data_IF_631911158820
#
_entry.id   IF_631911158820
#
_cell.length_a   1.000
_cell.length_b   1.000
_cell.length_c   1.000
_cell.angle_alpha   90.00
_cell.angle_beta   90.00
_cell.angle_gamma   90.00
#
_symmetry.space_group_name_H-M   'P 1'
#
loop_
_entity.id
_entity.type
_entity.pdbx_description
1 polymer ?
#
# COMPACT_ATOMS: atom_id res chain seq x y z
N UNK A 1 33.88 -0.92 13.55
CA UNK A 1 32.38 -0.96 11.88
C UNK A 1 31.86 -1.57 12.04
N UNK A 2 30.80 -0.29 12.01
CA UNK A 2 29.14 -0.32 12.20
C UNK A 2 28.83 -0.92 10.72
N UNK A 3 28.19 -2.36 11.12
CA UNK A 3 27.38 -2.73 9.97
C UNK A 3 25.91 -2.18 10.46
N UNK A 4 25.68 -0.84 9.47
CA UNK A 4 24.57 -0.79 9.06
C UNK A 4 23.65 -2.08 8.33
N UNK A 5 23.07 -2.81 9.52
CA UNK A 5 22.16 -3.01 9.62
C UNK A 5 20.60 -2.54 8.67
N UNK A 6 20.80 -2.44 7.68
CA UNK A 6 19.47 -1.97 6.75
C UNK A 6 18.59 -3.01 6.80
N UNK A 7 17.53 -2.38 7.88
CA UNK A 7 16.10 -3.55 7.49
C UNK A 7 15.50 -3.68 6.41
N UNK A 8 15.68 -4.59 5.68
CA UNK A 8 15.11 -5.03 4.37
C UNK A 8 13.68 -5.95 4.80
N UNK A 9 12.11 -5.05 4.84
CA UNK A 9 11.40 -6.24 5.30
C UNK A 9 11.25 -7.20 4.49
N UNK A 10 11.80 -7.03 2.94
CA UNK A 10 11.29 -8.09 1.61
C UNK A 10 12.05 -9.47 1.90
N UNK A 11 13.05 -9.19 2.89
CA UNK A 11 13.83 -10.27 3.03
C UNK A 11 13.66 -10.99 4.01
N UNK A 12 13.17 -10.95 4.98
CA UNK A 12 12.36 -11.26 6.00
C UNK A 12 11.24 -12.22 5.66
N UNK A 13 10.42 -11.61 4.90
CA UNK A 13 9.16 -12.35 4.70
C UNK A 13 9.44 -13.93 3.27
N UNK A 14 10.56 -13.68 2.80
CA UNK A 14 11.18 -14.70 2.07
C UNK A 14 12.05 -15.93 3.13
N UNK A 15 12.20 -15.39 4.48
CA UNK A 15 12.83 -16.94 5.19
C UNK A 15 12.15 -16.76 6.84
N UNK A 16 11.04 -15.92 6.53
CA UNK A 16 10.33 -16.33 7.76
C UNK A 16 9.59 -15.30 8.03
N UNK A 17 8.20 -15.90 7.12
CA UNK A 17 7.21 -15.18 6.71
C UNK A 17 6.69 -14.78 7.61
N UNK A 18 5.66 -16.35 8.82
CA UNK A 18 5.28 -15.90 10.18
C UNK A 18 5.50 -14.99 11.08
N UNK A 19 6.49 -15.18 11.25
CA UNK A 19 7.48 -13.95 12.46
C UNK A 19 7.46 -12.80 11.92
N UNK A 20 7.67 -12.49 10.29
CA UNK A 20 7.43 -10.84 10.00
C UNK A 20 6.34 -10.36 10.11
N UNK A 21 5.01 -11.43 10.11
CA UNK A 21 4.11 -10.71 10.05
C UNK A 21 3.13 -10.32 11.44
N UNK A 22 3.63 -11.47 12.21
CA UNK A 22 3.28 -10.98 13.35
C UNK A 22 4.19 -9.48 14.01
N UNK A 23 5.14 -9.21 13.58
CA UNK A 23 5.58 -7.72 13.50
C UNK A 23 5.39 -7.05 12.97
N UNK A 24 4.62 -6.99 11.66
CA UNK A 24 4.05 -6.32 11.38
C UNK A 24 2.84 -5.71 11.55
N UNK A 25 1.78 -6.36 11.90
CA UNK A 25 0.91 -6.29 12.66
C UNK A 25 1.06 -5.49 13.89
N UNK A 26 1.89 -5.51 14.32
CA UNK A 26 2.24 -4.66 16.11
C UNK A 26 2.77 -2.89 15.50
N UNK A 27 3.47 -2.85 14.51
CA UNK A 27 4.30 -1.92 13.98
C UNK A 27 3.30 -0.52 13.96
N UNK A 28 3.46 0.59 14.26
CA UNK A 28 2.87 1.77 13.92
C UNK A 28 2.59 2.35 12.08
N UNK A 29 1.74 2.48 12.44
CA UNK A 29 1.78 3.54 10.80
C UNK A 29 2.57 4.04 10.78
N UNK A 30 3.43 4.32 9.58
CA UNK A 30 4.31 5.60 8.99
C UNK A 30 4.67 5.91 8.03
N UNK A 31 5.72 6.36 7.06
CA UNK A 31 5.97 6.52 6.02
C UNK A 31 6.13 5.32 4.78
N UNK A 32 6.04 4.78 5.44
CA UNK A 32 6.00 3.36 4.64
C UNK A 32 5.29 1.77 5.35
N UNK A 33 4.65 2.03 6.42
CA UNK A 33 3.14 1.37 6.65
C UNK A 33 2.13 1.68 6.98
N UNK A 34 0.99 1.65 6.50
CA UNK A 34 -0.36 1.53 6.46
C UNK A 34 -1.59 0.53 6.69
N UNK A 35 -2.12 0.64 7.67
CA UNK A 35 -3.57 -0.77 7.27
C UNK A 35 -4.67 -0.03 6.72
N UNK A 36 -5.96 -0.31 7.05
CA UNK A 36 -7.06 -0.43 6.65
C UNK A 36 -8.08 -1.68 6.96
N UNK A 37 -8.94 -0.97 7.50
CA UNK A 37 -9.94 -1.89 7.72
C UNK A 37 -10.57 -3.10 7.28
N UNK A 38 -10.73 -2.45 5.66
CA UNK A 38 -11.87 -3.07 4.96
C UNK A 38 -11.22 -2.81 3.49
N UNK A 39 -11.86 -3.35 1.88
CA UNK A 39 -11.16 -3.13 1.23
C UNK A 39 -12.06 -2.39 0.54
N UNK A 40 -13.59 -3.16 1.02
CA UNK A 40 -15.37 -2.30 0.14
C UNK A 40 -16.05 -2.91 1.15
N UNK A 41 -15.89 -3.20 2.40
CA UNK A 41 -16.96 -3.15 3.66
C UNK A 41 -17.10 -1.58 4.22
N UNK A 42 -18.28 -1.61 3.80
CA UNK A 42 -18.60 -0.25 4.92
C UNK A 42 -19.06 -0.72 6.17
N UNK A 43 -18.27 -0.71 7.38
CA UNK A 43 -18.40 -1.11 8.86
C UNK A 43 -19.35 -0.21 9.33
N UNK A 44 -19.46 1.16 9.47
CA UNK A 44 -20.59 2.03 9.75
C UNK A 44 -22.20 1.66 8.97
N UNK A 45 -21.87 2.05 8.02
CA UNK A 45 -23.19 1.37 6.44
C UNK A 45 -23.74 -0.01 6.77
N UNK A 46 -22.58 -0.72 6.98
CA UNK A 46 -22.99 -2.59 6.84
C UNK A 46 -23.53 -2.81 5.85
N UNK A 47 -22.77 -2.24 4.51
CA UNK A 47 -23.12 -2.40 3.21
C UNK A 47 -21.49 -2.39 2.46
N UNK A 48 -21.63 -3.20 1.31
CA UNK A 48 -20.55 -3.07 0.20
C UNK A 48 -20.44 -1.91 -0.50
N UNK A 49 -19.52 -1.12 -0.16
CA UNK A 49 -19.25 0.01 -1.00
C UNK A 49 -18.04 -0.26 -1.97
N UNK A 50 -17.72 0.23 -2.91
CA UNK A 50 -16.58 -0.39 -4.08
C UNK A 50 -15.82 1.08 -3.78
N UNK A 51 -16.19 2.09 -3.04
CA UNK A 51 -15.75 3.11 -3.52
C UNK A 51 -14.37 3.00 -1.83
N UNK A 52 -14.79 2.63 -1.12
CA UNK A 52 -13.66 2.25 -0.10
C UNK A 52 -12.21 1.96 -0.59
N UNK A 53 -12.06 1.38 -1.35
CA UNK A 53 -11.22 1.12 -2.43
C UNK A 53 -10.25 2.00 -2.73
N UNK A 54 -10.66 3.01 -2.86
CA UNK A 54 -9.97 4.76 -3.76
C UNK A 54 -9.35 4.97 -2.20
N UNK A 55 -9.37 4.88 -0.93
CA UNK A 55 -8.36 4.67 0.04
C UNK A 55 -7.26 3.86 -0.07
N UNK A 56 -7.19 2.87 -0.43
CA UNK A 56 -6.15 1.74 -0.38
C UNK A 56 -5.10 2.32 -1.91
N UNK A 57 -6.26 2.54 -3.04
CA UNK A 57 -5.23 3.08 -4.15
C UNK A 57 -4.51 4.36 -4.23
N UNK A 58 -5.38 5.33 -3.06
CA UNK A 58 -4.35 6.65 -2.75
C UNK A 58 -3.25 6.28 -2.20
N UNK A 59 -3.30 5.09 -0.96
CA UNK A 59 -2.10 4.49 -0.33
C UNK A 59 -0.72 4.05 -1.24
N UNK A 60 -1.33 3.42 -2.11
CA UNK A 60 -0.44 2.29 -3.08
C UNK A 60 0.25 3.43 -4.16
N UNK A 61 -0.82 4.49 -4.34
CA UNK A 61 -0.04 5.35 -5.13
C UNK A 61 1.00 6.57 -4.55
N UNK A 62 0.89 6.71 -2.96
CA UNK A 62 1.75 7.52 -2.50
C UNK A 62 2.89 6.70 -1.75
N UNK A 63 3.15 5.39 -2.01
CA UNK A 63 3.90 4.56 -1.61
C UNK A 63 4.62 4.54 -3.18
N UNK A 64 4.24 4.26 -4.02
CA UNK A 64 5.00 3.99 -5.45
C UNK A 64 5.51 5.63 -5.47
N UNK A 65 5.36 6.81 -5.10
CA UNK A 65 5.64 8.04 -5.65
C UNK A 65 6.41 8.95 -4.18
N UNK A 66 6.99 7.73 -3.23
CA UNK A 66 7.48 7.97 -2.29
C UNK A 66 8.79 7.18 -1.86
N UNK A 67 8.72 6.21 -1.13
CA UNK A 67 9.79 5.58 -0.44
C UNK A 67 9.51 3.96 -0.90
N UNK A 68 8.20 3.51 -1.26
CA UNK A 68 7.74 2.52 -1.08
C UNK A 68 6.93 2.09 0.05
N UNK A 69 6.58 0.95 0.52
CA UNK A 69 5.77 0.43 1.66
C UNK A 69 5.01 -0.85 1.91
N UNK A 70 4.25 -1.00 2.74
CA UNK A 70 3.26 -2.06 3.46
C UNK A 70 2.13 -1.33 3.58
N UNK A 71 1.19 -2.20 3.02
CA UNK A 71 -0.35 -2.01 2.99
C UNK A 71 -0.80 -3.06 3.74
N UNK A 72 -1.73 -2.97 5.24
CA UNK A 72 -2.17 -3.83 5.21
C UNK A 72 -3.66 -4.23 5.66
N UNK A 73 -4.60 -4.54 4.92
CA UNK A 73 -5.83 -4.84 4.52
C UNK A 73 -6.63 -5.60 5.40
N UNK A 74 -7.61 -5.61 6.33
CA UNK A 74 -8.21 -6.49 7.35
C UNK A 74 -7.78 -5.72 8.58
N UNK A 75 -7.23 -4.57 9.00
CA UNK A 75 -6.46 -4.04 10.35
C UNK A 75 -6.72 -3.23 10.80
N UNK A 76 -7.45 -2.92 11.86
CA UNK A 76 -8.07 -1.16 12.16
C UNK A 76 -6.91 -0.44 12.94
N UNK A 77 -7.21 0.84 12.95
CA UNK A 77 -6.17 1.80 13.62
C UNK A 77 -5.79 1.62 14.71
N UNK A 78 -6.34 0.57 16.08
CA UNK A 78 -6.59 -0.13 17.26
C UNK A 78 -5.68 -1.31 16.98
N UNK A 79 -5.28 -1.98 15.72
CA UNK A 79 -4.49 -3.16 15.61
C UNK A 79 -5.10 -4.11 15.63
N UNK A 80 -6.55 -3.88 15.69
CA UNK A 80 -7.42 -5.41 15.82
C UNK A 80 -7.14 -6.26 14.37
N UNK A 81 -7.64 -7.51 14.34
CA UNK A 81 -7.49 -8.05 13.17
C UNK A 81 -8.99 -8.06 12.58
N UNK A 82 -9.28 -7.47 11.80
CA UNK A 82 -10.73 -8.00 11.29
C UNK A 82 -10.87 -8.80 9.76
N UNK A 83 -9.89 -9.33 9.34
CA UNK A 83 -9.69 -9.98 8.02
C UNK A 83 -10.65 -9.38 6.76
N UNK A 84 -10.01 -9.95 5.88
CA UNK A 84 -10.90 -9.83 4.60
C UNK A 84 -12.17 -10.36 4.73
N UNK A 85 -12.35 -11.08 5.36
CA UNK A 85 -13.67 -11.81 5.29
C UNK A 85 -14.94 -10.74 5.29
N UNK A 86 -14.07 -9.78 6.31
CA UNK A 86 -15.67 -8.74 6.20
C UNK A 86 -15.80 -8.03 4.78
N UNK A 87 -15.05 -8.09 4.09
CA UNK A 87 -15.21 -7.55 2.70
C UNK A 87 -16.48 -8.73 1.71
N UNK A 88 -16.90 -10.04 2.15
CA UNK A 88 -18.09 -10.21 1.74
C UNK A 88 -17.37 -11.19 -0.05
N UNK A 89 -16.04 -11.04 0.09
CA UNK A 89 -15.33 -11.68 -1.26
C UNK A 89 -15.86 -13.25 -0.85
N UNK A 90 -15.99 -14.21 -1.84
CA UNK A 90 -16.91 -15.54 -1.91
C UNK A 90 -15.15 -16.08 -1.97
N UNK A 91 -14.04 -15.57 -2.08
CA UNK A 91 -12.69 -16.61 -1.80
C UNK A 91 -11.71 -15.08 -1.80
N UNK A 92 -10.66 -15.87 -2.10
CA UNK A 92 -9.48 -14.94 -2.06
C UNK A 92 -9.16 -14.71 -3.40
N UNK A 93 -9.48 -15.27 -4.61
CA UNK A 93 -9.12 -15.36 -5.87
C UNK A 93 -10.32 -14.20 -6.27
N UNK A 94 -11.59 -13.80 -6.01
CA UNK A 94 -12.70 -12.89 -5.86
C UNK A 94 -12.08 -11.53 -5.49
N UNK A 95 -11.33 -11.65 -4.36
CA UNK A 95 -10.61 -10.40 -3.50
C UNK A 95 -9.43 -10.15 -4.24
N UNK A 96 -8.52 -10.79 -4.63
CA UNK A 96 -7.54 -10.72 -5.59
C UNK A 96 -7.95 -9.95 -7.02
N UNK A 97 -8.64 -10.37 -7.39
CA UNK A 97 -9.06 -9.93 -8.88
C UNK A 97 -9.78 -8.74 -8.90
N UNK A 98 -10.79 -8.34 -7.73
CA UNK A 98 -11.04 -6.89 -7.34
C UNK A 98 -9.82 -6.05 -6.82
N UNK A 99 -8.76 -6.10 -6.83
CA UNK A 99 -8.03 -5.44 -6.43
C UNK A 99 -7.15 -5.38 -7.53
N UNK A 100 -6.79 -6.46 -8.39
CA UNK A 100 -6.14 -5.92 -9.64
C UNK A 100 -6.66 -5.38 -10.61
N UNK A 101 -8.54 -5.21 -10.39
CA UNK A 101 -9.04 -4.61 -11.65
C UNK A 101 -8.85 -3.71 -11.17
N UNK A 102 -8.87 -3.17 -9.71
CA UNK A 102 -9.16 -1.65 -9.19
C UNK A 102 -7.69 -0.81 -9.56
N UNK A 103 -6.62 -1.40 -9.59
CA UNK A 103 -5.31 -1.04 -9.70
C UNK A 103 -5.24 -1.14 -11.11
N UNK A 104 -5.09 -1.57 -11.97
CA UNK A 104 -5.29 -2.26 -13.48
C UNK A 104 -5.67 -0.90 -14.03
N UNK A 105 -6.98 -0.14 -13.64
CA UNK A 105 -8.27 0.33 -14.40
C UNK A 105 -7.52 2.28 -13.63
N UNK A 106 -7.19 2.17 -12.62
CA UNK A 106 -7.33 3.36 -11.81
C UNK A 106 -5.53 4.08 -12.03
N UNK A 107 -4.67 2.93 -11.68
CA UNK A 107 -3.30 3.24 -11.74
C UNK A 107 -2.64 3.04 -13.14
N UNK A 108 -2.48 1.41 -13.20
CA UNK A 108 -2.15 1.32 -14.26
C UNK A 108 -1.68 -0.40 -14.39
N UNK A 109 -1.84 -0.99 -15.56
CA UNK A 109 -0.84 -2.29 -15.12
C UNK A 109 0.14 -2.38 -15.07
N UNK A 110 1.17 -1.46 -15.60
CA UNK A 110 2.51 -1.82 -15.41
C UNK A 110 3.18 -1.44 -13.98
N UNK A 111 1.91 -0.67 -13.26
CA UNK A 111 2.85 -0.50 -11.71
C UNK A 111 2.16 -1.79 -11.04
N UNK A 112 1.16 -2.86 -11.77
CA UNK A 112 1.27 -4.17 -10.86
C UNK A 112 1.46 -5.01 -11.09
N UNK A 113 2.36 -5.01 -12.59
CA UNK A 113 3.49 -6.24 -12.68
C UNK A 113 5.00 -5.59 -12.63
N UNK A 114 5.36 -4.80 -12.15
CA UNK A 114 6.38 -4.44 -12.01
C UNK A 114 6.94 -4.00 -10.44
N UNK A 115 5.93 -2.95 -9.99
CA UNK A 115 6.03 -2.92 -8.64
C UNK A 115 5.32 -2.56 -7.24
N UNK A 116 3.90 -3.52 -7.29
CA UNK A 116 3.10 -4.05 -6.51
C UNK A 116 2.93 -5.70 -6.46
N UNK A 117 3.38 -5.85 -5.49
CA UNK A 117 3.27 -7.23 -4.89
C UNK A 117 2.14 -7.42 -3.67
N UNK A 118 1.32 -8.33 -3.57
CA UNK A 118 0.33 -8.53 -2.68
C UNK A 118 0.55 -10.60 -2.34
N UNK A 119 -0.01 -10.80 -1.09
CA UNK A 119 -0.42 -11.71 -0.71
C UNK A 119 -1.26 -12.06 0.55
N UNK A 120 -1.94 -12.69 0.59
CA UNK A 120 -2.51 -13.31 1.43
C UNK A 120 -1.93 -13.99 3.06
N UNK A 121 -2.21 -13.29 4.47
CA UNK A 121 -1.65 -14.09 5.05
C UNK A 121 -2.36 -14.66 6.20
N UNK A 122 -2.78 -15.57 7.31
CA UNK A 122 -3.58 -16.19 7.92
C UNK A 122 -3.19 -15.59 9.24
N UNK A 123 -4.02 -15.24 10.03
CA UNK A 123 -3.84 -14.40 11.39
C UNK A 123 -5.00 -14.56 12.35
N UNK A 124 -4.93 -15.13 13.83
CA UNK A 124 -5.81 -15.03 14.77
C UNK A 124 -7.11 -15.92 13.52
N UNK A 125 -6.94 -17.30 12.90
CA UNK A 125 -8.09 -17.44 12.03
C UNK A 125 -9.12 -16.60 11.30
N UNK A 126 -8.29 -15.57 10.64
CA UNK A 126 -8.19 -14.09 10.08
C UNK A 126 -7.34 -14.08 8.61
N UNK A 127 -7.96 -13.59 7.65
CA UNK A 127 -7.09 -13.29 6.57
C UNK A 127 -6.72 -11.69 6.45
N UNK A 128 -5.73 -11.77 5.95
CA UNK A 128 -5.09 -10.13 5.73
C UNK A 128 -4.65 -10.13 4.49
N UNK A 129 -4.64 -9.16 3.87
CA UNK A 129 -3.96 -9.19 2.80
C UNK A 129 -3.38 -8.05 2.72
N UNK A 130 -1.99 -8.38 2.33
CA UNK A 130 -0.87 -7.48 2.46
C UNK A 130 -0.13 -7.12 1.20
N UNK A 131 -0.37 -5.66 0.77
CA UNK A 131 0.32 -5.14 -0.80
C UNK A 131 1.53 -4.16 -0.35
N UNK A 132 2.56 -4.93 -0.88
CA UNK A 132 4.04 -4.15 -0.85
C UNK A 132 4.44 -3.54 -2.23
N UNK A 133 4.46 -2.26 -1.69
CA UNK A 133 4.27 -1.21 -3.23
C UNK A 133 6.55 -0.94 -3.28
N UNK A 134 6.99 -1.38 -4.12
CA UNK A 134 8.26 -0.58 -4.25
C UNK A 134 8.09 1.05 -5.19
N UNK A 135 9.01 1.78 -4.51
CA UNK A 135 9.26 3.08 -4.91
C UNK A 135 9.69 3.21 -6.67
N UNK A 136 9.05 3.97 -7.13
CA UNK A 136 9.33 3.76 -8.67
C UNK A 136 10.83 4.56 -9.26
N UNK A 137 11.22 4.26 -9.96
CA UNK A 137 12.52 5.02 -10.15
C UNK A 137 12.16 6.52 -10.47
N UNK A 138 12.88 7.21 -10.11
CA UNK A 138 12.84 8.63 -10.09
C UNK A 138 12.11 9.28 -11.48
N UNK A 139 12.15 8.54 -12.90
CA UNK A 139 11.79 9.12 -14.01
C UNK A 139 10.11 8.98 -14.28
N UNK A 140 9.51 8.09 -13.43
CA UNK A 140 8.44 7.05 -13.27
C UNK A 140 7.41 7.74 -12.09
N UNK A 141 6.14 8.23 -12.22
CA UNK A 141 5.27 8.83 -11.92
C UNK A 141 3.96 8.13 -11.55
N UNK A 142 3.56 7.79 -10.42
CA UNK A 142 1.97 7.25 -10.64
C UNK A 142 1.11 7.89 -10.30
N UNK A 143 -0.43 8.27 -11.07
CA UNK A 143 -1.23 8.68 -10.84
C UNK A 143 -2.44 8.19 -10.26
N UNK A 144 -3.62 8.43 -9.55
CA UNK A 144 -4.75 8.47 -9.57
C UNK A 144 -5.56 8.84 -10.22
N UNK A 145 -6.30 7.47 -11.08
CA UNK A 145 -7.47 8.45 -12.35
C UNK A 145 -6.71 9.02 -13.38
N UNK A 146 -5.30 9.38 -13.48
CA UNK A 146 -4.59 9.79 -14.78
C UNK A 146 -4.13 11.24 -13.90
N UNK A 147 -4.96 12.05 -13.06
CA UNK A 147 -5.20 13.22 -12.90
C UNK A 147 -4.14 12.89 -11.11
N UNK A 148 -4.54 12.47 -9.99
CA UNK A 148 -4.52 12.83 -8.77
C UNK A 148 -3.04 12.01 -8.08
N UNK A 149 -2.31 13.22 -7.86
CA UNK A 149 -0.78 12.54 -7.77
C UNK A 149 -0.68 12.76 -5.68
N UNK A 150 -0.48 11.52 -5.01
CA UNK A 150 0.01 11.40 -3.90
C UNK A 150 1.21 11.09 -3.72
N UNK A 151 1.21 11.57 -2.30
CA UNK A 151 2.88 11.10 -1.76
C UNK A 151 2.41 10.47 -0.14
N UNK A 152 3.42 10.44 0.34
CA UNK A 152 3.38 10.39 1.82
C UNK A 152 3.98 11.30 2.68
N UNK A 153 3.93 11.64 3.59
CA UNK A 153 4.11 12.42 4.43
C UNK A 153 4.05 12.01 5.98
N UNK A 154 5.00 11.35 6.84
CA UNK A 154 4.84 10.34 7.59
C UNK A 154 3.93 9.27 7.48
N UNK A 155 2.82 8.77 8.75
CA UNK A 155 1.79 7.97 8.36
C UNK A 155 0.39 8.75 7.43
N UNK A 156 0.54 9.98 6.25
CA UNK A 156 -0.61 10.46 6.09
C UNK A 156 -0.46 10.22 4.15
N UNK A 157 -1.38 10.26 3.49
CA UNK A 157 -1.47 10.16 2.17
C UNK A 157 -1.97 12.01 1.50
N UNK A 158 -1.04 12.64 1.13
CA UNK A 158 -0.93 14.00 0.73
C UNK A 158 -1.70 14.15 -0.48
N UNK A 159 -2.42 14.98 -1.04
CA UNK A 159 -2.95 14.84 -2.75
C UNK A 159 -1.89 16.46 -2.75
N UNK A 160 -1.37 16.17 -3.79
CA UNK A 160 -0.68 17.54 -4.46
C UNK A 160 -1.12 18.34 -5.50
N UNK A 161 -1.41 19.51 -5.50
CA UNK A 161 -1.76 20.11 -6.76
C UNK A 161 -0.99 19.96 -7.74
N UNK A 162 -1.16 20.31 -9.03
CA UNK A 162 -0.63 20.48 -10.51
C UNK A 162 0.66 21.06 -9.84
N UNK A 163 0.56 22.42 -9.34
CA UNK A 163 1.76 22.71 -9.05
C UNK A 163 3.24 22.50 -8.74
N UNK A 164 2.59 22.07 -7.09
CA UNK A 164 2.94 21.35 -6.46
C UNK A 164 3.90 19.45 -6.48
N UNK A 165 3.15 19.24 -7.25
CA UNK A 165 3.49 17.83 -8.04
C UNK A 165 4.68 18.12 -9.11
N UNK A 166 4.62 18.90 -9.90
CA UNK A 166 5.90 19.56 -10.82
C UNK A 166 6.81 19.85 -10.13
N UNK A 167 6.74 20.68 -9.09
CA UNK A 167 7.80 21.15 -8.01
C UNK A 167 8.24 19.76 -7.37
N UNK A 168 7.86 18.72 -6.98
CA UNK A 168 8.21 17.67 -6.05
C UNK A 168 8.90 17.02 -6.94
N UNK A 169 8.37 16.37 -8.31
CA UNK A 169 9.13 16.05 -9.22
C UNK A 169 10.48 16.34 -9.97
N UNK A 170 10.97 17.89 -9.92
CA UNK A 170 11.93 18.03 -9.98
C UNK A 170 12.90 18.37 -9.20
N UNK A 171 12.46 18.27 -7.62
CA UNK A 171 13.34 17.86 -6.47
C UNK A 171 13.95 17.26 -6.28
N UNK A 172 13.35 15.72 -6.45
CA UNK A 172 13.46 14.02 -6.97
C UNK A 172 14.43 14.46 -8.09
N UNK A 173 14.77 15.06 -8.75
CA UNK A 173 15.38 14.62 -10.25
C UNK A 173 16.54 15.08 -9.64
N UNK A 174 16.75 16.48 -9.10
CA UNK A 174 18.05 17.23 -8.52
C UNK A 174 18.70 16.52 -7.57
N UNK A 175 18.08 15.84 -7.02
CA UNK A 175 18.54 14.59 -5.51
C UNK A 175 19.58 14.00 -6.36
N UNK A 176 19.17 13.32 -7.23
CA UNK A 176 19.67 11.86 -7.40
C UNK A 176 20.67 12.17 -8.71
N UNK A 177 20.45 13.38 -9.65
CA UNK A 177 21.81 13.66 -10.32
C UNK A 177 23.07 14.27 -9.16
N UNK A 178 22.89 14.79 -7.62
CA UNK A 178 23.81 14.87 -6.92
C UNK A 178 24.10 13.93 -6.34
N UNK A 179 23.49 12.71 -6.52
CA UNK A 179 24.39 11.24 -5.37
C UNK A 179 25.19 10.46 -6.74
#
# INVERSE_FOLDING_TARGET
EDDDFEFQPEKLFEEFPDYSIRNLINMDESISLERKSTLRWGIKEKKINNSLADSVLKTIVAFLNTEGGTLIVGQDDDKNILGIEMDRFRNQDDCSKFLKDKIKSNIGIKYLETYIKYSFHSVEDKTLLIVNCTKLPIKETAFLYETDFYKRTGPSNEKLSTKETLEYIEIRKDIENKS
#
